data_IF_142275024709
#
_entry.id   IF_142275024709
#
_cell.length_a   1.000
_cell.length_b   1.000
_cell.length_c   1.000
_cell.angle_alpha   90.00
_cell.angle_beta   90.00
_cell.angle_gamma   90.00
#
_symmetry.space_group_name_H-M   'P 1'
#
loop_
_entity.id
_entity.type
_entity.pdbx_description
1 polymer ?
#
# COMPACT_ATOMS: atom_id res chain seq x y z
N UNK A 1 10.28 -21.59 2.87
CA UNK A 1 9.83 -20.46 2.22
C UNK A 1 10.13 -19.17 1.88
N UNK A 2 10.64 -18.78 0.86
CA UNK A 2 11.32 -17.63 0.58
C UNK A 2 10.33 -16.66 1.20
N UNK A 3 11.05 -15.75 2.23
CA UNK A 3 10.59 -14.16 2.42
C UNK A 3 10.75 -13.75 1.59
N UNK A 4 9.59 -13.52 0.61
CA UNK A 4 9.56 -12.33 -0.23
C UNK A 4 9.21 -10.98 0.02
N UNK A 5 10.10 -10.03 -0.85
CA UNK A 5 10.29 -8.76 0.32
C UNK A 5 10.30 -7.98 -0.54
N UNK A 6 9.66 -6.40 -0.67
CA UNK A 6 10.14 -5.48 -1.62
C UNK A 6 10.67 -4.60 -0.69
N UNK A 7 11.48 -3.43 -1.31
CA UNK A 7 12.40 -2.05 -0.66
C UNK A 7 11.08 -1.25 -2.15
N UNK A 8 11.08 -0.06 -1.18
CA UNK A 8 11.29 1.33 -2.28
C UNK A 8 11.27 2.20 -1.14
N UNK A 9 11.61 3.40 -1.67
CA UNK A 9 12.09 4.68 -0.79
C UNK A 9 12.66 4.42 0.45
N UNK A 10 13.25 3.56 0.75
CA UNK A 10 13.61 3.02 2.23
C UNK A 10 12.43 2.50 2.96
N UNK A 11 11.40 1.77 2.41
CA UNK A 11 10.44 1.33 3.14
C UNK A 11 10.78 -0.21 2.60
N UNK A 12 10.25 -1.54 3.72
CA UNK A 12 10.17 -2.87 3.05
C UNK A 12 8.85 -3.00 3.39
N UNK A 13 8.29 -4.53 2.62
CA UNK A 13 7.31 -4.13 2.37
C UNK A 13 7.19 -5.76 2.15
N UNK A 14 6.29 -6.83 3.36
CA UNK A 14 6.26 -8.37 3.27
C UNK A 14 4.75 -8.90 3.80
N UNK A 15 4.63 -9.85 3.47
CA UNK A 15 3.69 -10.51 3.71
C UNK A 15 3.11 -10.35 5.01
N UNK A 16 1.87 -9.60 5.71
CA UNK A 16 1.57 -9.48 7.45
C UNK A 16 1.62 -8.65 7.82
N UNK A 17 2.75 -8.03 7.34
CA UNK A 17 2.99 -6.34 7.42
C UNK A 17 1.09 -5.27 7.14
N UNK A 18 1.22 -4.58 8.52
CA UNK A 18 0.01 -4.42 8.60
C UNK A 18 -0.23 -2.57 8.32
N UNK A 19 -0.96 -2.45 7.71
CA UNK A 19 -1.19 -1.20 6.96
C UNK A 19 -1.87 -0.24 7.53
N UNK A 20 -2.41 0.99 7.92
CA UNK A 20 -3.33 2.06 7.97
C UNK A 20 -3.48 3.20 6.91
N UNK A 21 -5.10 3.15 6.36
CA UNK A 21 -5.22 3.65 4.92
C UNK A 21 -6.18 5.39 5.56
N UNK A 22 -5.83 6.48 5.52
CA UNK A 22 -6.20 7.87 5.95
C UNK A 22 -7.34 7.85 4.51
N UNK A 23 -8.51 7.47 4.35
CA UNK A 23 -9.43 8.23 3.20
C UNK A 23 -9.67 9.74 3.07
N UNK A 24 -9.58 10.24 4.45
CA UNK A 24 -9.97 11.87 4.32
C UNK A 24 -11.14 11.92 5.14
N UNK A 25 -11.66 13.00 5.47
CA UNK A 25 -12.28 13.68 6.89
C UNK A 25 -14.08 13.34 6.62
N UNK A 26 -14.27 12.56 5.38
CA UNK A 26 -15.87 11.38 5.36
C UNK A 26 -15.46 10.40 5.76
N UNK A 27 -14.81 9.42 5.72
CA UNK A 27 -14.33 8.16 6.34
C UNK A 27 -13.54 7.75 7.14
N UNK A 28 -14.14 6.65 7.96
CA UNK A 28 -13.13 6.03 9.20
C UNK A 28 -11.50 5.61 8.69
N UNK A 29 -10.44 5.77 9.21
CA UNK A 29 -9.02 5.11 8.85
C UNK A 29 -9.64 3.70 9.08
N UNK A 30 -9.20 3.17 7.76
CA UNK A 30 -9.18 1.71 7.49
C UNK A 30 -7.68 0.69 8.06
N UNK A 31 -8.10 -0.61 9.02
CA UNK A 31 -6.74 -0.90 9.24
C UNK A 31 -6.41 -2.25 8.10
N UNK A 32 -5.51 -2.55 7.79
CA UNK A 32 -4.91 -3.30 6.56
C UNK A 32 -3.81 -4.55 6.93
N UNK A 33 -3.61 -5.51 6.19
CA UNK A 33 -2.22 -6.11 5.88
C UNK A 33 -2.40 -6.61 4.96
N UNK A 34 -1.10 -6.69 4.50
CA UNK A 34 -0.23 -7.32 3.05
C UNK A 34 -0.50 -8.86 3.19
N UNK A 35 -1.18 -9.08 1.93
CA UNK A 35 -1.69 -10.78 1.98
C UNK A 35 -0.49 -11.54 0.79
N UNK A 36 -0.77 -10.63 -0.05
CA UNK A 36 0.56 -10.65 -1.22
C UNK A 36 0.93 -9.77 -2.18
N UNK A 37 1.41 -10.48 -3.09
CA UNK A 37 2.30 -9.33 -4.26
C UNK A 37 1.82 -9.97 -5.49
N UNK A 38 1.16 -9.16 -6.25
CA UNK A 38 0.93 -9.54 -7.63
C UNK A 38 1.72 -8.68 -9.33
N UNK A 39 2.28 -9.63 -9.82
CA UNK A 39 3.19 -8.61 -10.95
C UNK A 39 2.07 -8.48 -12.40
N UNK A 40 2.00 -6.86 -12.23
CA UNK A 40 1.24 -6.38 -13.07
C UNK A 40 1.83 -6.21 -14.51
N UNK A 41 1.98 -6.66 -15.85
CA UNK A 41 2.93 -6.15 -16.88
C UNK A 41 2.49 -4.72 -17.21
N UNK A 42 3.13 -4.82 -18.28
CA UNK A 42 3.38 -3.21 -18.44
C UNK A 42 1.85 -2.94 -20.11
N UNK A 43 1.15 -2.06 -19.60
CA UNK A 43 0.23 -1.96 -21.18
C UNK A 43 0.56 0.03 -21.22
N UNK A 44 -0.58 0.03 -21.98
CA UNK A 44 -0.26 1.22 -22.76
C UNK A 44 -0.45 2.17 -21.57
N UNK A 45 -1.13 2.46 -20.87
CA UNK A 45 -1.24 3.64 -19.40
C UNK A 45 -0.53 3.32 -18.48
N UNK A 46 0.00 1.93 -18.07
CA UNK A 46 1.38 1.95 -16.73
C UNK A 46 2.28 0.90 -17.26
N UNK A 47 3.15 0.99 -16.62
CA UNK A 47 4.66 0.64 -16.81
C UNK A 47 4.39 -0.90 -16.39
N UNK A 48 4.93 -1.95 -16.53
CA UNK A 48 5.13 -3.09 -15.70
C UNK A 48 5.64 -2.65 -14.15
N UNK A 49 5.04 -3.30 -13.04
CA UNK A 49 4.87 -3.28 -11.66
C UNK A 49 4.85 -4.22 -10.61
N UNK A 50 4.89 -4.13 -9.59
CA UNK A 50 4.78 -5.01 -8.42
C UNK A 50 3.89 -4.87 -7.71
N UNK A 51 2.37 -4.94 -7.02
CA UNK A 51 1.40 -4.45 -6.48
C UNK A 51 1.30 -4.89 -5.41
N UNK A 52 1.18 -4.63 -4.34
CA UNK A 52 0.69 -5.10 -3.34
C UNK A 52 -0.61 -5.71 -2.89
N UNK A 53 -1.20 -6.63 -2.79
CA UNK A 53 -2.54 -6.82 -2.31
C UNK A 53 -2.83 -6.60 -0.95
N UNK A 54 -3.35 -6.20 -0.41
CA UNK A 54 -4.08 -5.57 1.01
C UNK A 54 -5.36 -6.14 0.95
N UNK A 55 -5.29 -7.41 2.30
CA UNK A 55 -6.63 -7.28 2.72
C UNK A 55 -7.20 -6.33 4.26
N UNK A 56 -8.20 -5.58 3.72
CA UNK A 56 -8.94 -5.02 5.01
C UNK A 56 -9.86 -5.10 5.86
N UNK A 57 -9.57 -4.68 7.06
CA UNK A 57 -10.84 -5.26 8.27
C UNK A 57 -12.13 -5.20 7.30
N UNK A 58 -12.82 -4.83 6.31
CA UNK A 58 -14.08 -5.04 6.36
C UNK A 58 -13.91 -6.19 5.07
N UNK A 59 -13.14 -6.92 5.26
CA UNK A 59 -12.75 -8.10 4.27
C UNK A 59 -12.53 -8.08 3.04
N UNK A 60 -12.96 -6.40 2.19
CA UNK A 60 -11.69 -6.41 1.02
C UNK A 60 -10.74 -6.31 0.62
N UNK A 61 -10.56 -6.44 -0.73
CA UNK A 61 -8.99 -6.53 -1.07
C UNK A 61 -8.86 -5.10 -2.19
N UNK A 62 -7.73 -4.69 -1.86
CA UNK A 62 -6.82 -3.88 -3.04
C UNK A 62 -5.91 -4.24 -3.25
N UNK A 63 -5.41 -3.83 -4.47
CA UNK A 63 -3.95 -3.72 -5.20
C UNK A 63 -3.11 -2.07 -5.29
N UNK A 64 -2.46 -2.34 -4.59
CA UNK A 64 -1.67 -0.60 -4.66
C UNK A 64 -0.22 -0.81 -4.77
N UNK A 65 0.42 -0.13 -5.92
CA UNK A 65 1.66 0.56 -6.21
C UNK A 65 2.27 0.37 -4.97
N UNK A 66 3.36 0.29 -4.98
CA UNK A 66 4.28 0.17 -3.72
C UNK A 66 4.76 1.16 -3.30
N UNK A 67 5.09 2.19 -4.49
CA UNK A 67 5.33 3.56 -4.13
C UNK A 67 4.13 4.82 -3.77
N UNK A 68 3.15 4.40 -3.51
CA UNK A 68 1.74 4.54 -2.60
C UNK A 68 1.52 4.28 -1.55
N UNK A 69 2.52 3.80 -0.94
CA UNK A 69 2.36 3.35 0.39
C UNK A 69 3.47 4.19 1.12
N UNK A 70 3.41 4.78 2.25
CA UNK A 70 4.36 5.87 2.70
C UNK A 70 4.75 5.77 4.23
N UNK A 71 5.63 6.47 4.55
CA UNK A 71 5.71 6.42 6.40
C UNK A 71 4.91 7.27 6.81
N UNK A 72 4.65 6.75 8.08
CA UNK A 72 3.77 7.61 8.94
C UNK A 72 4.19 9.17 9.33
N UNK A 73 3.34 9.88 8.75
CA UNK A 73 3.42 11.37 9.27
C UNK A 73 3.71 12.12 7.55
N UNK A 74 4.00 11.32 6.14
CA UNK A 74 3.82 11.55 5.25
C UNK A 74 3.05 12.78 4.90
N UNK A 75 3.31 13.65 3.80
CA UNK A 75 1.97 14.65 3.38
C UNK A 75 1.67 14.34 1.64
N UNK A 76 0.85 14.72 1.43
CA UNK A 76 0.87 14.96 -0.36
C UNK A 76 1.36 16.27 -0.63
N UNK A 77 1.70 16.58 -1.79
CA UNK A 77 2.00 17.64 -2.07
C UNK A 77 1.01 19.28 -1.66
N UNK A 78 0.43 19.07 -1.39
CA UNK A 78 -0.82 20.12 -0.60
C UNK A 78 -0.52 20.00 1.04
N UNK A 79 -0.47 19.33 1.18
CA UNK A 79 -0.18 19.17 3.25
C UNK A 79 -1.16 17.96 3.60
N UNK A 80 -1.91 17.16 2.48
CA UNK A 80 -3.33 16.65 3.19
C UNK A 80 -2.39 15.11 3.61
N UNK A 81 -3.07 14.59 4.93
CA UNK A 81 -2.65 13.40 5.36
C UNK A 81 -3.25 12.08 4.94
N UNK A 82 -3.74 12.39 3.51
CA UNK A 82 -4.07 11.23 3.19
C UNK A 82 -3.44 10.27 2.27
N UNK A 83 -3.54 9.07 2.42
CA UNK A 83 -2.75 8.23 1.34
C UNK A 83 -2.84 6.80 2.85
N UNK A 84 -2.07 5.65 2.12
CA UNK A 84 -1.76 4.59 2.97
C UNK A 84 -0.93 4.20 3.48
N UNK A 85 -0.49 4.10 4.45
CA UNK A 85 0.99 4.21 5.81
C UNK A 85 1.74 2.76 6.22
N UNK A 86 2.41 2.58 6.50
CA UNK A 86 3.32 1.49 7.15
C UNK A 86 2.70 1.29 8.25
N UNK A 87 2.14 0.54 8.99
CA UNK A 87 1.91 0.69 10.45
C UNK A 87 3.28 0.25 11.55
#
# INVERSE_FOLDING_TARGET
MENLFYMINGLTFRKGQKLTANWGACYPVAEGKIVGFEHRPANMFHPADVLEVIEWEDGKQSKEELNRIHEPGWRSANGSPIGIFTA
#
